data_IF_962516813949
#
_entry.id   IF_962516813949
#
_cell.length_a   1.000
_cell.length_b   1.000
_cell.length_c   1.000
_cell.angle_alpha   90.00
_cell.angle_beta   90.00
_cell.angle_gamma   90.00
#
_symmetry.space_group_name_H-M   'P 1'
#
loop_
_entity.id
_entity.type
_entity.pdbx_description
1 polymer ?
#
# COMPACT_ATOMS: atom_id res chain seq x y z
N UNK A 1 0.63 -18.40 16.65
CA UNK A 1 2.12 -18.52 15.54
C UNK A 1 2.81 -17.08 16.23
N UNK A 2 4.02 -17.16 15.74
CA UNK A 2 4.90 -15.56 16.39
C UNK A 2 5.29 -15.22 15.00
N UNK A 3 4.98 -14.00 15.22
CA UNK A 3 4.65 -12.85 14.10
C UNK A 3 5.44 -11.62 14.43
N UNK A 4 6.46 -10.93 13.34
CA UNK A 4 7.09 -9.65 13.43
C UNK A 4 6.20 -9.15 12.63
N UNK A 5 5.32 -7.64 13.39
CA UNK A 5 5.15 -6.59 12.41
C UNK A 5 6.32 -5.46 12.35
N UNK A 6 6.68 -5.09 11.20
CA UNK A 6 7.78 -4.96 10.56
C UNK A 6 7.10 -3.31 10.21
N UNK A 7 7.18 -2.08 11.27
CA UNK A 7 6.74 -0.65 10.82
C UNK A 7 5.68 -0.25 12.06
N UNK A 8 5.55 0.28 12.72
CA UNK A 8 4.64 0.34 13.83
C UNK A 8 3.69 1.64 13.18
N UNK A 9 3.53 2.51 11.71
CA UNK A 9 2.50 3.15 10.88
C UNK A 9 1.35 2.85 11.79
N UNK A 10 0.31 3.14 11.17
CA UNK A 10 -1.04 2.76 11.61
C UNK A 10 -1.56 1.82 10.82
N UNK A 11 -1.43 1.79 10.02
CA UNK A 11 -1.37 0.40 9.62
C UNK A 11 -1.09 -1.34 10.40
N UNK A 12 0.38 -1.25 10.36
CA UNK A 12 1.06 -1.92 11.19
C UNK A 12 0.34 -1.98 12.71
N UNK A 13 0.08 -1.22 13.06
CA UNK A 13 -0.69 -1.25 14.37
C UNK A 13 -2.06 -1.65 14.78
N UNK A 14 -3.02 -1.31 13.30
CA UNK A 14 -3.99 -2.14 13.12
C UNK A 14 -3.75 -4.00 12.92
N UNK A 15 -2.91 -4.36 12.33
CA UNK A 15 -2.78 -5.63 11.87
C UNK A 15 -2.35 -6.12 12.93
N UNK A 16 -1.34 -6.03 14.07
CA UNK A 16 -0.81 -6.01 15.44
C UNK A 16 -1.90 -6.27 16.20
N UNK A 17 -2.53 -4.99 16.03
CA UNK A 17 -3.83 -5.34 17.48
C UNK A 17 -4.93 -6.73 16.26
N UNK A 18 -4.82 -6.81 15.30
CA UNK A 18 -6.13 -7.55 14.86
C UNK A 18 -5.21 -9.02 15.43
N UNK A 19 -3.76 -9.41 14.62
CA UNK A 19 -3.24 -10.79 15.03
C UNK A 19 -2.86 -10.79 16.90
N UNK A 20 -2.69 -10.05 17.68
CA UNK A 20 -3.02 -10.24 19.19
C UNK A 20 -4.27 -10.95 19.58
N UNK A 21 -5.61 -10.58 18.68
CA UNK A 21 -6.91 -10.45 18.64
C UNK A 21 -6.75 -12.13 18.75
N UNK A 22 -6.54 -12.58 17.60
CA UNK A 22 -6.09 -13.89 17.14
C UNK A 22 -5.96 -14.76 17.68
N UNK A 23 -4.78 -14.52 18.82
CA UNK A 23 -4.02 -15.52 20.10
C UNK A 23 -2.68 -15.81 19.38
N UNK A 24 -2.14 -14.69 18.63
CA UNK A 24 -0.85 -14.85 17.93
C UNK A 24 -0.10 -14.19 19.12
N UNK A 25 1.43 -14.40 18.76
CA UNK A 25 2.65 -14.05 19.56
C UNK A 25 3.19 -12.66 18.54
N UNK A 26 2.75 -11.89 18.98
CA UNK A 26 3.20 -10.36 17.98
C UNK A 26 4.23 -9.41 18.81
N UNK A 27 5.57 -9.62 18.03
CA UNK A 27 6.10 -8.44 18.07
C UNK A 27 6.21 -7.10 17.02
N UNK A 28 6.19 -5.92 17.59
CA UNK A 28 5.93 -4.82 16.70
C UNK A 28 7.01 -4.12 16.70
N UNK A 29 8.47 -3.81 15.63
CA UNK A 29 9.18 -3.20 15.45
C UNK A 29 8.90 -1.63 14.99
N UNK A 30 9.70 -0.72 16.03
CA UNK A 30 9.22 0.67 15.31
C UNK A 30 10.98 1.09 15.19
N UNK A 31 11.22 1.41 14.27
CA UNK A 31 12.12 2.26 13.31
C UNK A 31 12.98 3.31 14.72
N UNK A 32 11.92 4.46 14.96
CA UNK A 32 12.80 5.20 15.52
C UNK A 32 12.79 5.12 17.11
N UNK A 33 14.10 4.82 18.26
CA UNK A 33 13.83 3.90 19.31
C UNK A 33 13.31 5.12 20.46
N UNK A 34 13.40 6.32 19.94
CA UNK A 34 12.48 7.47 21.07
C UNK A 34 10.70 7.45 21.10
N UNK A 35 10.43 6.57 19.62
CA UNK A 35 9.18 6.29 19.62
C UNK A 35 8.72 4.87 19.77
N UNK A 36 9.79 4.15 20.16
CA UNK A 36 9.61 2.81 20.27
C UNK A 36 8.94 2.75 22.04
N UNK A 37 9.89 3.54 22.51
CA UNK A 37 9.21 3.96 23.64
C UNK A 37 8.23 4.68 24.36
N UNK A 38 7.74 5.40 23.54
CA UNK A 38 6.27 6.22 23.61
C UNK A 38 5.34 5.05 23.25
N UNK A 39 5.31 4.01 21.99
CA UNK A 39 4.67 3.10 22.41
C UNK A 39 4.82 2.00 23.08
N UNK A 40 6.48 1.92 24.21
CA UNK A 40 5.82 1.16 25.51
C UNK A 40 5.20 1.46 26.02
N UNK A 41 5.51 2.87 26.70
CA UNK A 41 5.10 3.51 27.62
C UNK A 41 3.48 3.67 27.56
N UNK A 42 2.94 4.47 26.77
CA UNK A 42 1.36 4.92 26.24
C UNK A 42 0.69 3.36 25.75
N UNK A 43 1.46 2.24 24.89
CA UNK A 43 0.35 1.34 24.15
C UNK A 43 -0.81 2.04 23.28
N UNK A 44 -0.57 3.21 23.29
CA UNK A 44 -0.77 3.91 22.10
C UNK A 44 -0.38 4.39 20.83
N UNK A 45 -0.57 4.24 19.75
CA UNK A 45 -0.45 5.00 18.66
C UNK A 45 -0.90 6.68 18.55
N UNK A 46 -0.46 7.51 19.00
CA UNK A 46 -1.29 9.07 19.18
C UNK A 46 -0.74 9.22 17.87
N UNK A 47 0.54 8.88 17.13
CA UNK A 47 0.30 10.13 15.65
C UNK A 47 -0.21 8.98 14.23
N UNK A 48 -0.31 7.90 14.44
CA UNK A 48 -0.73 6.94 13.07
C UNK A 48 -2.37 6.18 13.47
N UNK A 49 -2.29 5.74 14.81
CA UNK A 49 -3.47 5.22 14.94
C UNK A 49 -3.99 5.78 16.21
N UNK A 50 -4.79 7.05 17.05
CA UNK A 50 -5.24 7.23 17.57
C UNK A 50 -6.27 6.77 18.41
N UNK A 51 -6.59 6.80 20.02
CA UNK A 51 -7.73 5.98 20.21
C UNK A 51 -7.24 4.53 20.12
N UNK A 52 -6.91 3.64 19.51
CA UNK A 52 -6.52 2.39 19.96
C UNK A 52 -5.35 1.92 20.95
N UNK A 53 -5.59 1.32 21.86
CA UNK A 53 -4.96 0.42 22.61
C UNK A 53 -4.15 -0.60 22.48
N UNK A 54 -3.14 -0.65 22.47
CA UNK A 54 -2.40 -1.46 21.60
C UNK A 54 -2.11 -2.63 23.30
N UNK A 55 -2.92 -4.10 23.06
CA UNK A 55 -2.76 -4.52 24.30
C UNK A 55 -1.30 -5.22 24.47
N UNK A 56 -0.89 -5.34 25.91
CA UNK A 56 0.04 -5.38 26.92
C UNK A 56 1.08 -6.69 26.34
N UNK A 57 0.29 -7.99 25.45
CA UNK A 57 0.72 -8.70 25.05
C UNK A 57 2.04 -8.68 24.17
N UNK A 58 1.61 -7.48 23.14
CA UNK A 58 2.32 -7.16 22.21
C UNK A 58 3.65 -6.82 22.21
N UNK A 59 5.04 -7.29 22.45
CA UNK A 59 6.22 -7.07 22.45
C UNK A 59 6.77 -5.85 21.28
N UNK A 60 7.17 -4.87 22.05
CA UNK A 60 7.25 -3.80 21.06
C UNK A 60 8.96 -3.40 21.52
N UNK A 61 9.39 -3.44 19.91
CA UNK A 61 11.16 -3.21 20.40
C UNK A 61 11.67 -1.99 18.79
N UNK A 62 12.73 -1.51 18.75
CA UNK A 62 13.38 -0.93 18.31
C UNK A 62 14.58 -1.50 17.37
N UNK A 63 15.39 -3.16 18.24
CA UNK A 63 15.71 -3.90 17.65
C UNK A 63 15.56 -4.89 16.71
N UNK A 64 15.55 -4.43 15.23
CA UNK A 64 15.42 -5.15 13.79
C UNK A 64 16.12 -6.52 14.24
N UNK A 65 16.73 -7.34 14.27
CA UNK A 65 17.55 -8.17 14.80
C UNK A 65 16.44 -9.45 15.86
N UNK A 66 16.01 -8.70 16.68
CA UNK A 66 15.37 -9.57 18.06
C UNK A 66 13.84 -9.47 17.75
N UNK A 67 13.72 -8.54 16.44
CA UNK A 67 12.12 -8.69 16.12
C UNK A 67 11.87 -9.69 14.93
N UNK A 68 12.63 -10.35 14.53
CA UNK A 68 12.86 -11.23 13.19
C UNK A 68 13.08 -12.33 13.52
N UNK A 69 14.22 -12.68 14.73
CA UNK A 69 14.57 -14.14 15.43
C UNK A 69 13.40 -14.70 15.91
N UNK A 70 13.20 -16.02 15.18
CA UNK A 70 12.23 -17.01 15.71
C UNK A 70 10.90 -17.28 15.56
N UNK A 71 10.74 -16.04 14.86
CA UNK A 71 9.46 -15.79 13.99
C UNK A 71 8.87 -16.27 12.92
N UNK A 72 7.67 -16.87 12.77
CA UNK A 72 7.19 -17.40 11.54
C UNK A 72 6.70 -16.91 10.69
N UNK A 73 5.77 -15.41 10.43
CA UNK A 73 5.68 -14.75 9.53
C UNK A 73 6.26 -13.34 9.77
N UNK A 74 6.95 -12.63 9.20
CA UNK A 74 7.60 -11.40 8.66
C UNK A 74 6.47 -10.46 8.47
N UNK A 75 5.77 -9.84 8.87
CA UNK A 75 4.58 -9.14 8.31
C UNK A 75 5.27 -7.62 8.07
N UNK A 76 5.69 -6.86 6.66
CA UNK A 76 6.05 -5.49 6.59
C UNK A 76 5.26 -5.03 6.16
N UNK A 77 5.37 -3.90 7.18
CA UNK A 77 4.49 -2.47 6.79
C UNK A 77 4.51 -1.18 6.79
N UNK A 78 5.88 -1.48 6.56
CA UNK A 78 6.84 -0.35 5.89
C UNK A 78 6.52 0.43 5.11
N UNK A 79 6.56 2.08 4.83
CA UNK A 79 6.61 2.42 3.69
C UNK A 79 7.15 1.61 2.23
N UNK A 80 6.36 1.44 0.86
CA UNK A 80 7.58 1.12 -0.07
C UNK A 80 8.87 2.12 -0.16
N UNK A 81 8.77 3.10 -0.34
CA UNK A 81 10.24 3.44 0.00
C UNK A 81 11.37 3.70 0.98
N UNK A 82 10.67 2.99 1.83
CA UNK A 82 11.86 2.58 3.21
C UNK A 82 12.11 1.22 3.27
N UNK A 83 11.38 0.58 3.00
CA UNK A 83 11.85 -1.01 3.02
C UNK A 83 13.13 -1.36 2.75
N UNK A 84 14.05 -1.21 1.33
CA UNK A 84 15.50 -1.56 1.14
C UNK A 84 16.03 -0.52 2.33
N UNK A 85 15.92 0.43 2.57
CA UNK A 85 17.06 0.66 3.88
C UNK A 85 16.52 0.65 4.90
N UNK A 86 15.68 -0.08 5.36
CA UNK A 86 15.34 -0.38 6.48
C UNK A 86 15.94 -2.06 6.91
N UNK A 87 15.82 -2.76 5.81
CA UNK A 87 15.79 -4.38 6.03
C UNK A 87 17.35 -4.54 5.10
N UNK A 88 18.10 -3.63 4.58
CA UNK A 88 19.51 -3.50 4.27
C UNK A 88 20.22 -4.61 5.51
N UNK A 89 20.15 -4.03 6.57
CA UNK A 89 21.01 -4.56 7.32
C UNK A 89 20.86 -6.23 7.54
N UNK A 90 19.55 -6.47 7.54
CA UNK A 90 19.27 -8.21 7.47
C UNK A 90 19.76 -8.92 6.19
N UNK A 91 20.22 -8.50 5.30
CA UNK A 91 20.91 -9.12 3.96
C UNK A 91 21.12 -10.88 4.04
N UNK A 92 21.88 -10.71 5.39
CA UNK A 92 22.72 -11.43 5.41
C UNK A 92 21.87 -12.99 6.40
N UNK A 93 20.95 -12.39 6.76
CA UNK A 93 19.41 -12.93 7.90
C UNK A 93 19.33 -13.81 7.10
N UNK A 94 19.43 -15.29 7.84
CA UNK A 94 19.22 -17.03 7.40
C UNK A 94 17.77 -16.78 7.70
N UNK A 95 16.80 -16.52 6.79
CA UNK A 95 15.34 -16.69 6.71
C UNK A 95 14.45 -18.34 7.00
N UNK A 96 15.10 -19.19 6.50
CA UNK A 96 14.94 -20.69 6.80
C UNK A 96 13.74 -20.82 6.34
N UNK A 97 12.41 -21.42 6.58
CA UNK A 97 11.18 -21.16 6.20
C UNK A 97 10.28 -19.97 6.64
N UNK A 98 10.85 -18.85 7.17
CA UNK A 98 9.48 -17.80 7.30
C UNK A 98 9.17 -17.30 6.09
N UNK A 99 7.98 -16.82 6.42
CA UNK A 99 7.05 -16.12 4.95
C UNK A 99 7.33 -14.87 5.50
N UNK A 100 7.57 -13.80 4.28
CA UNK A 100 7.92 -12.68 4.20
C UNK A 100 6.58 -12.34 3.77
N UNK A 101 5.67 -11.31 4.46
CA UNK A 101 4.58 -11.10 4.10
C UNK A 101 4.15 -9.58 3.82
N UNK A 102 4.21 -8.95 2.90
CA UNK A 102 4.31 -7.52 2.35
C UNK A 102 2.59 -7.00 2.23
N UNK A 103 2.81 -5.83 3.27
CA UNK A 103 1.42 -5.18 3.37
C UNK A 103 1.53 -3.69 2.51
N UNK A 104 2.57 -2.92 2.06
CA UNK A 104 3.23 -2.02 1.31
C UNK A 104 2.61 -1.99 0.19
N UNK A 105 2.35 -0.72 -0.33
CA UNK A 105 1.26 -0.47 -1.09
C UNK A 105 2.38 0.57 -2.16
N UNK A 106 2.88 0.37 -2.66
CA UNK A 106 3.76 1.07 -3.70
C UNK A 106 4.38 0.44 -4.66
N UNK A 107 5.45 1.14 -6.17
CA UNK A 107 6.60 1.12 -6.44
C UNK A 107 7.86 1.47 -6.18
N UNK A 108 9.01 1.09 -5.74
CA UNK A 108 10.22 1.62 -5.72
C UNK A 108 10.71 2.77 -6.61
N UNK A 109 11.27 3.60 -6.06
CA UNK A 109 11.66 4.93 -7.05
C UNK A 109 12.89 4.36 -7.61
N UNK A 110 13.33 4.62 -8.65
CA UNK A 110 14.42 4.37 -9.53
C UNK A 110 14.89 2.83 -9.91
N UNK A 111 14.46 2.02 -8.79
CA UNK A 111 14.68 0.31 -9.50
C UNK A 111 12.99 0.01 -10.30
N UNK A 112 12.17 0.34 -10.06
CA UNK A 112 10.68 -0.03 -10.48
C UNK A 112 10.46 -1.31 -9.57
N UNK A 113 10.70 -1.62 -8.65
CA UNK A 113 10.44 -3.56 -7.86
C UNK A 113 9.35 -2.85 -7.46
N UNK A 114 8.65 -4.27 -7.51
CA UNK A 114 7.02 -4.08 -6.61
C UNK A 114 8.04 -4.78 -4.98
N UNK A 115 7.20 -4.40 -4.50
CA UNK A 115 7.37 -4.70 -3.02
C UNK A 115 7.98 -6.57 -2.59
N UNK A 116 7.37 -7.07 -3.47
CA UNK A 116 8.04 -8.45 -3.57
C UNK A 116 9.06 -8.92 -3.82
N UNK A 117 9.35 -8.09 -5.08
CA UNK A 117 10.86 -8.24 -6.20
C UNK A 117 11.83 -7.22 -5.34
N UNK A 118 11.14 -6.28 -4.19
CA UNK A 118 12.19 -5.16 -3.30
C UNK A 118 12.86 -6.83 -2.08
N UNK A 119 12.11 -7.00 -1.28
CA UNK A 119 12.48 -8.23 -0.59
C UNK A 119 13.25 -9.54 -1.41
N UNK A 120 12.81 -10.34 -2.74
CA UNK A 120 13.92 -11.01 -3.74
C UNK A 120 15.21 -10.01 -3.21
N UNK A 121 15.06 -9.02 -4.08
CA UNK A 121 16.38 -8.19 -4.24
C UNK A 121 17.43 -8.18 -2.47
N UNK A 122 17.07 -7.45 -1.81
CA UNK A 122 17.38 -7.58 -0.50
C UNK A 122 17.88 -8.79 0.26
N UNK A 123 17.16 -10.16 -0.30
CA UNK A 123 17.11 -10.97 0.21
C UNK A 123 17.16 -12.17 -0.54
N UNK A 124 18.68 -12.56 -1.30
CA UNK A 124 19.10 -13.10 -2.36
C UNK A 124 18.71 -14.66 -1.88
N UNK A 125 19.16 -15.22 -0.64
CA UNK A 125 18.32 -16.18 -0.28
C UNK A 125 17.35 -16.56 -0.06
N UNK A 126 16.27 -15.71 0.24
CA UNK A 126 14.97 -15.96 0.54
C UNK A 126 13.95 -16.58 -1.02
N UNK A 127 13.48 -17.55 -0.76
CA UNK A 127 12.85 -18.54 -1.64
C UNK A 127 11.21 -17.50 -2.11
N UNK A 128 11.40 -17.02 -3.26
CA UNK A 128 10.11 -16.80 -3.69
C UNK A 128 8.79 -17.23 -3.38
N UNK A 129 8.75 -18.64 -3.14
CA UNK A 129 7.67 -19.34 -2.42
C UNK A 129 7.46 -19.11 -1.03
N UNK A 130 7.75 -18.26 -0.23
CA UNK A 130 7.81 -18.05 1.06
C UNK A 130 7.47 -16.61 0.90
N UNK A 131 7.46 -15.78 -0.15
CA UNK A 131 6.63 -14.48 -0.31
C UNK A 131 5.18 -14.64 -0.73
N UNK A 132 4.72 -13.80 0.29
CA UNK A 132 3.09 -13.38 0.17
C UNK A 132 2.63 -12.03 -0.65
N UNK A 133 1.81 -11.07 0.09
CA UNK A 133 1.38 -10.25 -0.03
C UNK A 133 0.13 -10.13 0.54
N UNK A 134 -0.22 -8.99 1.18
CA UNK A 134 -2.04 -8.30 1.36
C UNK A 134 -2.24 -7.23 0.78
N UNK A 135 -3.76 -6.95 0.42
CA UNK A 135 -3.83 -5.91 -0.15
C UNK A 135 -5.75 -6.08 0.00
N UNK A 136 -6.48 -4.72 -0.93
CA UNK A 136 -7.26 -4.31 -0.41
C UNK A 136 -8.23 -3.47 0.81
N UNK A 137 -9.50 -3.17 0.24
CA UNK A 137 -9.86 -1.57 0.79
C UNK A 137 -10.04 -1.90 2.10
N UNK A 138 -9.04 -1.60 3.40
CA UNK A 138 -8.48 -1.75 4.98
C UNK A 138 -8.00 -0.78 5.47
N UNK A 139 -8.99 0.30 5.98
CA UNK A 139 -8.67 1.52 6.52
C UNK A 139 -8.43 0.88 7.83
N UNK A 140 -6.86 1.23 8.44
CA UNK A 140 -6.19 1.08 9.61
C UNK A 140 -7.18 1.18 10.42
N UNK A 141 -8.27 2.25 10.91
CA UNK A 141 -9.17 2.80 11.17
C UNK A 141 -10.03 2.29 11.99
N UNK A 142 -10.76 1.56 10.62
CA UNK A 142 -11.88 0.18 10.62
C UNK A 142 -11.60 -0.67 11.17
N UNK A 143 -10.64 -1.15 10.72
CA UNK A 143 -10.13 -2.63 10.79
C UNK A 143 -9.51 -2.79 12.75
N UNK A 144 -9.23 -0.99 13.05
CA UNK A 144 -8.85 -1.83 14.97
C UNK A 144 -10.11 -1.22 15.21
N UNK A 145 -11.32 -1.02 14.96
CA UNK A 145 -12.62 -0.59 15.25
C UNK A 145 -13.63 -1.83 14.84
N UNK A 146 -13.25 -2.85 14.42
CA UNK A 146 -13.09 -4.21 14.06
C UNK A 146 -14.62 -3.94 13.45
N UNK A 147 -14.48 -2.92 12.62
CA UNK A 147 -15.77 -3.05 11.38
C UNK A 147 -15.42 -3.99 10.25
N UNK A 148 -16.67 -4.32 9.70
CA UNK A 148 -16.49 -5.56 9.04
C UNK A 148 -15.29 -5.09 7.44
N UNK A 149 -14.28 -5.93 6.97
CA UNK A 149 -13.22 -5.66 6.39
C UNK A 149 -13.02 -7.34 5.71
N UNK A 150 -12.85 -7.04 4.42
CA UNK A 150 -12.63 -7.75 3.58
C UNK A 150 -11.12 -7.57 2.35
N UNK A 151 -10.20 -8.76 2.67
CA UNK A 151 -8.90 -8.42 1.74
C UNK A 151 -8.80 -9.82 0.96
N UNK A 152 -7.42 -9.16 0.04
CA UNK A 152 -7.17 -10.37 -0.69
C UNK A 152 -5.31 -11.05 -0.03
N UNK A 153 -5.23 -11.72 0.12
CA UNK A 153 -3.89 -12.59 0.35
C UNK A 153 -3.39 -12.88 -1.47
N UNK A 154 -2.21 -12.52 -1.60
CA UNK A 154 -1.50 -13.82 -2.85
C UNK A 154 -0.08 -14.15 -2.94
N UNK A 155 0.22 -15.24 -3.46
CA UNK A 155 1.49 -15.83 -3.18
C UNK A 155 1.53 -16.76 -4.24
N UNK A 156 2.83 -17.45 -4.75
CA UNK A 156 2.70 -18.12 -6.06
C UNK A 156 2.95 -19.63 -5.60
N UNK A 157 3.00 -19.82 -4.35
CA UNK A 157 2.30 -21.10 -3.41
C UNK A 157 1.10 -20.76 -2.48
N UNK A 158 0.33 -22.03 -2.75
CA UNK A 158 -1.11 -21.58 -2.43
C UNK A 158 -1.11 -22.15 -1.01
N UNK A 159 0.01 -23.19 -0.27
CA UNK A 159 0.05 -23.47 0.89
C UNK A 159 0.01 -22.38 2.09
N UNK A 160 1.32 -21.20 1.60
CA UNK A 160 1.71 -19.64 1.90
C UNK A 160 0.69 -18.90 1.83
N UNK A 161 -0.26 -18.81 0.59
CA UNK A 161 -1.67 -18.06 1.11
C UNK A 161 -3.10 -19.13 1.96
N UNK A 162 -2.80 -20.43 2.19
CA UNK A 162 -3.95 -20.67 3.55
C UNK A 162 -3.21 -20.48 4.22
N UNK A 163 -2.18 -20.33 4.71
CA UNK A 163 -1.39 -20.26 5.88
C UNK A 163 -1.90 -18.53 6.43
N UNK A 164 -1.53 -17.80 5.47
CA UNK A 164 -1.49 -16.29 5.95
C UNK A 164 -3.24 -16.26 5.96
N UNK A 165 -4.10 -16.96 5.14
CA UNK A 165 -5.90 -16.85 5.30
C UNK A 165 -6.21 -16.97 6.42
N UNK A 166 -6.14 -18.01 7.22
CA UNK A 166 -6.26 -18.49 8.62
C UNK A 166 -5.66 -17.38 9.61
N UNK A 167 -4.42 -17.40 9.44
CA UNK A 167 -3.67 -16.37 10.32
C UNK A 167 -4.77 -14.86 10.75
N UNK A 168 -5.23 -14.38 9.68
CA UNK A 168 -5.58 -13.01 9.73
C UNK A 168 -7.02 -13.17 9.99
N UNK A 169 -7.62 -14.12 9.25
CA UNK A 169 -9.33 -14.04 9.27
C UNK A 169 -9.92 -14.55 10.50
N UNK A 170 -11.07 -13.60 11.10
CA UNK A 170 -11.74 -13.86 12.61
C UNK A 170 -13.18 -13.14 11.62
N UNK A 171 -14.25 -13.16 12.38
CA UNK A 171 -15.50 -12.79 12.81
C UNK A 171 -15.46 -11.36 11.94
N UNK A 172 -14.38 -10.33 11.91
CA UNK A 172 -14.75 -9.13 11.22
C UNK A 172 -13.29 -8.97 10.25
N UNK A 173 -12.86 -9.73 10.17
CA UNK A 173 -11.80 -9.58 9.15
C UNK A 173 -11.70 -10.81 8.04
N UNK A 174 -11.71 -10.84 6.87
CA UNK A 174 -11.95 -11.70 5.83
C UNK A 174 -11.00 -11.65 4.57
N UNK A 175 -9.94 -12.80 4.85
CA UNK A 175 -8.97 -13.03 3.82
C UNK A 175 -9.54 -13.89 2.75
N UNK A 176 -9.53 -13.25 1.18
CA UNK A 176 -9.46 -13.89 0.28
C UNK A 176 -8.32 -14.74 -0.37
N UNK A 177 -7.44 -15.57 -1.20
CA UNK A 177 -6.47 -15.88 -1.58
C UNK A 177 -6.68 -15.51 -3.00
N UNK A 178 -5.59 -15.14 -3.66
CA UNK A 178 -5.26 -15.45 -4.98
C UNK A 178 -3.54 -15.84 -5.13
N UNK A 179 -3.91 -16.49 -6.31
CA UNK A 179 -2.24 -16.69 -7.18
C UNK A 179 -1.70 -15.69 -8.55
N UNK A 180 -2.49 -14.56 -7.85
CA UNK A 180 -1.72 -13.16 -8.75
C UNK A 180 -1.20 -12.14 -8.12
N UNK A 181 0.21 -12.31 -7.98
CA UNK A 181 0.99 -11.98 -6.86
C UNK A 181 1.32 -10.37 -7.46
N UNK A 182 1.34 -10.65 -8.63
CA UNK A 182 1.82 -8.65 -9.36
C UNK A 182 0.78 -7.95 -9.11
N UNK A 183 -0.78 -8.86 -9.87
CA UNK A 183 -1.62 -7.97 -10.24
C UNK A 183 -2.41 -7.22 -8.64
N UNK A 184 -2.27 -8.40 -7.83
CA UNK A 184 -2.80 -7.69 -6.24
C UNK A 184 -1.46 -6.80 -5.76
N UNK A 185 -0.28 -6.47 -5.82
CA UNK A 185 0.82 -5.32 -5.58
C UNK A 185 0.28 -4.14 -6.58
N UNK A 186 0.21 -4.32 -8.08
CA UNK A 186 0.26 -3.36 -9.05
C UNK A 186 -1.53 -2.65 -8.49
N UNK A 187 -2.99 -3.41 -8.43
CA UNK A 187 -3.59 -2.82 -7.98
C UNK A 187 -3.12 -2.14 -6.65
N UNK A 188 -2.87 -2.37 -5.56
CA UNK A 188 -2.93 -1.55 -4.51
C UNK A 188 -1.43 -0.30 -4.72
N UNK A 189 -0.54 -0.55 -5.46
CA UNK A 189 0.20 0.66 -5.51
C UNK A 189 -0.43 1.85 -6.72
N UNK A 190 -1.20 1.85 -7.17
CA UNK A 190 -1.81 2.46 -8.76
C UNK A 190 -2.56 2.87 -7.96
N UNK A 191 -3.78 2.49 -7.85
CA UNK A 191 -4.95 3.18 -6.91
C UNK A 191 -4.45 3.98 -6.15
N UNK A 192 -3.36 4.40 -5.58
CA UNK A 192 -2.77 5.33 -4.69
C UNK A 192 -2.97 6.65 -5.87
N UNK A 193 -2.34 6.42 -6.99
CA UNK A 193 -2.16 7.65 -7.87
C UNK A 193 -3.34 7.96 -8.20
N UNK A 194 -4.76 7.40 -8.99
CA UNK A 194 -5.94 7.36 -8.94
C UNK A 194 -6.57 8.27 -8.06
N UNK A 195 -6.38 8.12 -6.56
CA UNK A 195 -6.50 8.63 -5.44
C UNK A 195 -6.13 10.22 -5.60
N UNK A 196 -4.56 10.65 -5.86
CA UNK A 196 -4.39 11.44 -5.75
C UNK A 196 -5.51 12.03 -7.21
N UNK A 197 -5.35 11.82 -8.22
CA UNK A 197 -6.32 12.64 -9.23
C UNK A 197 -7.89 12.50 -8.95
N UNK A 198 -8.16 11.79 -8.56
CA UNK A 198 -9.58 12.16 -7.96
C UNK A 198 -9.62 13.38 -6.79
N UNK A 199 -8.52 12.97 -5.64
CA UNK A 199 -8.81 14.74 -4.85
C UNK A 199 -8.45 15.80 -5.44
N UNK A 200 -7.84 15.46 -6.85
CA UNK A 200 -7.41 16.85 -7.60
C UNK A 200 -8.55 17.33 -8.01
N UNK A 201 -9.79 16.37 -8.27
CA UNK A 201 -10.64 16.93 -8.88
C UNK A 201 -11.67 17.18 -7.86
N UNK A 202 -11.20 16.83 -6.98
CA UNK A 202 -12.23 17.41 -5.66
C UNK A 202 -11.98 19.24 -5.71
N UNK A 203 -10.91 19.08 -5.07
CA UNK A 203 -10.29 19.94 -4.78
C UNK A 203 -10.28 21.66 -5.82
N UNK A 204 -10.53 20.83 -7.08
CA UNK A 204 -10.26 21.56 -8.33
C UNK A 204 -11.96 22.30 -9.01
N UNK A 205 -12.67 21.66 -7.91
CA UNK A 205 -14.40 22.08 -7.88
C UNK A 205 -15.16 20.90 -8.79
N UNK A 206 -14.24 20.06 -9.42
CA UNK A 206 -15.26 19.06 -10.58
C UNK A 206 -16.06 18.15 -9.42
N UNK A 207 -17.06 17.48 -10.00
CA UNK A 207 -18.74 16.72 -9.74
C UNK A 207 -18.01 15.40 -9.73
N UNK A 208 -19.48 14.61 -8.78
CA UNK A 208 -19.07 13.16 -8.94
C UNK A 208 -18.66 12.39 -10.38
N UNK A 209 -19.30 13.35 -11.36
CA UNK A 209 -19.54 12.29 -12.71
C UNK A 209 -18.01 12.27 -13.33
N UNK A 210 -17.82 13.53 -12.94
CA UNK A 210 -15.80 13.65 -13.25
C UNK A 210 -14.66 12.30 -12.59
N UNK A 211 -15.01 12.48 -11.22
CA UNK A 211 -14.90 11.15 -10.15
C UNK A 211 -14.83 9.97 -10.78
N UNK A 212 -16.45 9.94 -10.89
CA UNK A 212 -16.57 8.32 -10.93
C UNK A 212 -15.69 8.17 -12.69
N UNK A 213 -15.96 8.95 -13.78
CA UNK A 213 -15.08 8.85 -14.81
C UNK A 213 -13.25 8.68 -14.53
N UNK A 214 -12.52 8.91 -13.90
CA UNK A 214 -11.52 8.95 -13.15
C UNK A 214 -11.26 7.69 -12.84
N UNK A 215 -12.11 6.98 -12.12
CA UNK A 215 -11.62 6.00 -11.18
C UNK A 215 -12.31 4.77 -12.37
N UNK A 216 -13.23 4.74 -13.37
CA UNK A 216 -13.50 3.77 -14.11
C UNK A 216 -12.17 3.77 -15.31
N UNK A 217 -11.85 4.56 -15.58
CA UNK A 217 -10.52 4.19 -16.46
C UNK A 217 -9.33 4.86 -15.91
N UNK A 218 -9.16 4.85 -14.84
CA UNK A 218 -8.17 4.31 -13.73
C UNK A 218 -7.68 3.29 -13.47
N UNK A 219 -9.01 2.61 -13.31
CA UNK A 219 -8.86 0.66 -13.38
C UNK A 219 -8.76 0.41 -14.58
N UNK A 220 -8.82 1.03 -15.94
CA UNK A 220 -8.25 0.74 -16.79
C UNK A 220 -6.89 0.83 -17.32
N UNK A 221 -6.16 1.64 -16.26
CA UNK A 221 -4.79 1.88 -15.94
C UNK A 221 -3.86 1.02 -15.71
N UNK A 222 -4.38 0.75 -14.47
CA UNK A 222 -3.88 -0.15 -13.80
C UNK A 222 -3.89 -1.60 -14.75
N UNK A 223 -4.87 -2.02 -14.63
CA UNK A 223 -5.09 -3.45 -15.96
C UNK A 223 -4.34 -3.49 -16.74
N UNK A 224 -3.74 -2.22 -17.52
CA UNK A 224 -2.94 -2.15 -18.69
C UNK A 224 -1.84 -2.57 -18.37
N UNK A 225 -1.06 -1.69 -17.24
CA UNK A 225 0.19 -1.77 -16.78
C UNK A 225 0.21 -3.03 -15.86
N UNK A 226 -0.67 -4.00 -15.31
CA UNK A 226 -0.76 -5.40 -14.60
C UNK A 226 -0.48 -6.15 -15.76
N UNK A 227 -1.54 -6.17 -16.90
CA UNK A 227 -1.18 -7.29 -17.85
C UNK A 227 0.24 -7.43 -18.33
N UNK A 228 1.13 -6.09 -18.97
CA UNK A 228 2.13 -6.36 -19.36
C UNK A 228 3.20 -6.46 -18.21
N UNK A 229 2.84 -6.39 -17.17
CA UNK A 229 3.79 -7.33 -16.79
C UNK A 229 3.59 -8.78 -16.26
N UNK A 230 2.38 -9.41 -16.86
CA UNK A 230 1.72 -10.46 -16.47
C UNK A 230 1.32 -10.97 -15.12
N UNK A 231 0.13 -10.12 -14.75
CA UNK A 231 -0.61 -9.99 -13.77
C UNK A 231 -1.84 -10.56 -14.79
N UNK A 232 -3.09 -10.97 -13.82
CA UNK A 232 -4.67 -11.67 -14.79
C UNK A 232 -5.47 -10.30 -14.55
N UNK A 233 -6.30 -10.61 -15.57
CA UNK A 233 -7.08 -9.50 -15.35
C UNK A 233 -8.34 -9.33 -14.69
N UNK A 234 -8.55 -10.23 -13.90
CA UNK A 234 -9.77 -10.83 -13.16
C UNK A 234 -9.36 -10.23 -11.63
N UNK A 235 -7.78 -9.98 -11.15
CA UNK A 235 -7.70 -9.47 -10.04
C UNK A 235 -8.34 -7.93 -10.09
N UNK A 236 -7.98 -7.18 -10.87
CA UNK A 236 -8.33 -5.64 -11.13
C UNK A 236 -9.91 -5.65 -10.71
N UNK A 237 -10.86 -6.86 -10.87
CA UNK A 237 -12.12 -6.72 -10.69
C UNK A 237 -12.53 -6.93 -9.17
N UNK A 238 -11.00 -7.37 -8.55
CA UNK A 238 -11.30 -8.14 -7.22
C UNK A 238 -10.85 -6.91 -6.09
N UNK A 239 -10.54 -7.06 -5.09
CA UNK A 239 -10.67 -6.31 -3.64
C UNK A 239 -9.41 -5.56 -3.64
N UNK A 240 -8.30 -5.79 -3.94
CA UNK A 240 -7.26 -5.23 -4.41
C UNK A 240 -6.86 -3.98 -5.92
N UNK A 241 -7.82 -4.38 -6.49
CA UNK A 241 -8.26 -3.84 -7.49
C UNK A 241 -9.38 -2.39 -7.67
N UNK A 242 -10.85 -2.78 -7.97
CA UNK A 242 -11.88 -1.93 -7.53
C UNK A 242 -11.79 -1.82 -5.95
N UNK A 243 -12.51 -2.75 -5.31
CA UNK A 243 -12.82 -2.58 -4.20
C UNK A 243 -11.89 -1.06 -3.36
N UNK A 244 -10.19 -1.65 -3.55
CA UNK A 244 -9.28 -0.69 -2.49
C UNK A 244 -9.05 0.93 -3.40
N UNK A 245 -9.45 0.81 -4.98
CA UNK A 245 -9.41 1.65 -5.12
C UNK A 245 -11.02 2.92 -5.24
N UNK A 246 -11.92 2.04 -5.31
CA UNK A 246 -13.38 3.08 -4.44
C UNK A 246 -13.06 3.45 -3.03
N UNK A 247 -12.75 2.52 -2.00
CA UNK A 247 -12.64 3.31 -0.82
C UNK A 247 -11.48 4.47 -0.68
N UNK A 248 -10.61 3.97 -1.35
CA UNK A 248 -9.48 5.30 -1.63
C UNK A 248 -9.57 6.43 -2.14
N UNK A 249 -10.19 6.64 -3.47
CA UNK A 249 -10.80 7.70 -3.86
C UNK A 249 -12.00 8.68 -3.47
N UNK A 250 -13.17 7.71 -2.46
CA UNK A 250 -14.43 8.29 -2.00
C UNK A 250 -13.25 8.61 -0.38
N UNK A 251 -12.91 8.18 0.21
CA UNK A 251 -12.87 8.03 1.80
C UNK A 251 -11.89 9.63 2.43
N UNK A 252 -12.23 10.05 3.07
CA UNK A 252 -11.86 11.23 3.93
C UNK A 252 -10.38 10.98 3.93
N UNK A 253 -9.85 9.37 5.10
CA UNK A 253 -9.11 9.11 5.25
C UNK A 253 -7.65 8.61 4.32
N UNK A 254 -8.22 8.97 2.82
CA UNK A 254 -6.93 8.84 1.92
C UNK A 254 -6.12 10.11 2.15
N UNK A 255 -4.88 9.81 2.31
CA UNK A 255 -3.98 10.20 2.58
C UNK A 255 -3.45 10.92 1.19
N UNK A 256 -3.63 10.04 0.12
CA UNK A 256 -3.26 10.24 -1.08
C UNK A 256 -4.70 11.18 -1.84
N UNK A 257 -5.88 11.12 -1.43
CA UNK A 257 -6.82 11.76 -1.56
C UNK A 257 -6.72 13.41 -1.02
N UNK A 258 -6.56 13.51 -0.04
CA UNK A 258 -6.11 14.89 0.70
C UNK A 258 -4.83 15.61 0.00
N UNK A 259 -3.59 14.78 -0.40
CA UNK A 259 -2.84 15.73 -1.12
C UNK A 259 -3.02 15.82 -2.22
N UNK A 260 -4.03 14.83 -3.40
CA UNK A 260 -4.94 15.83 -4.45
C UNK A 260 -5.61 16.89 -4.46
N UNK A 261 -6.35 16.66 -3.41
CA UNK A 261 -7.72 18.01 -2.94
C UNK A 261 -6.75 19.29 -2.88
N UNK A 262 -5.44 19.12 -1.93
CA UNK A 262 -4.86 20.46 -1.86
C UNK A 262 -4.35 20.87 -3.02
N UNK A 263 -4.03 19.78 -3.68
CA UNK A 263 -3.16 20.53 -5.05
C UNK A 263 -4.16 21.10 -5.81
N UNK A 264 -5.55 20.36 -6.29
CA UNK A 264 -6.56 21.17 -6.43
C UNK A 264 -7.27 22.52 -6.07
N UNK A 265 -6.82 22.37 -4.79
CA UNK A 265 -7.09 24.00 -4.13
C UNK A 265 -6.02 24.98 -4.54
N UNK A 266 -5.14 24.80 -5.57
CA UNK A 266 -3.80 25.24 -5.77
C UNK A 266 -2.25 25.34 -4.46
N UNK A 267 -2.72 24.48 -3.67
CA UNK A 267 -1.20 24.40 -3.06
C UNK A 267 -0.41 23.63 -3.52
N UNK A 268 1.15 24.11 -2.98
CA UNK A 268 2.26 23.44 -3.85
C UNK A 268 2.56 22.06 -2.90
N UNK A 269 2.86 21.16 -3.63
CA UNK A 269 3.41 19.73 -3.23
C UNK A 269 4.57 19.59 -1.90
N UNK A 270 5.04 20.43 -2.22
CA UNK A 270 6.14 20.96 -1.09
C UNK A 270 5.68 21.42 0.29
N UNK A 271 4.72 22.22 0.17
CA UNK A 271 4.05 22.63 1.20
C UNK A 271 3.23 21.50 2.04
N UNK A 272 2.26 20.91 1.19
CA UNK A 272 1.39 19.84 1.27
C UNK A 272 2.43 18.68 2.40
N UNK A 273 3.54 18.19 2.14
CA UNK A 273 4.25 17.46 2.30
C UNK A 273 5.12 17.64 4.02
N UNK A 274 5.47 19.20 3.51
CA UNK A 274 5.72 19.35 4.56
C UNK A 274 4.83 19.70 6.34
N UNK A 275 3.60 19.55 5.74
CA UNK A 275 2.40 19.52 6.69
C UNK A 275 1.98 18.45 7.15
N UNK A 276 2.21 17.38 6.64
CA UNK A 276 1.37 15.97 7.16
C UNK A 276 2.88 15.30 7.71
N UNK A 277 2.24 14.63 8.45
CA UNK A 277 3.02 13.75 9.73
C UNK A 277 3.09 12.41 9.26
N UNK A 278 2.14 11.73 7.64
CA UNK A 278 1.82 10.62 7.21
C UNK A 278 2.68 10.85 5.90
N UNK A 279 3.20 9.64 5.61
CA UNK A 279 3.46 9.88 4.42
C UNK A 279 2.35 8.96 3.05
N UNK A 280 2.53 9.92 1.92
CA UNK A 280 1.36 9.77 0.48
C UNK A 280 2.38 8.61 -0.01
N UNK A 281 1.83 7.65 -0.35
CA UNK A 281 3.16 6.33 -1.17
C UNK A 281 2.75 7.16 -2.47
N UNK A 282 1.08 7.61 -3.07
CA UNK A 282 0.99 7.89 -4.40
C UNK A 282 1.58 8.58 -4.79
N UNK A 283 2.60 9.73 -4.30
CA UNK A 283 3.41 10.41 -4.77
C UNK A 283 4.76 10.24 -4.90
N UNK A 284 5.36 9.16 -4.45
CA UNK A 284 6.53 8.60 -5.05
C UNK A 284 6.09 7.47 -6.10
N UNK A 285 4.89 6.74 -5.92
CA UNK A 285 4.40 5.89 -6.92
C UNK A 285 4.02 6.40 -8.35
N UNK A 286 3.53 7.45 -8.02
CA UNK A 286 3.44 8.11 -9.10
C UNK A 286 4.53 8.24 -10.44
N UNK A 287 5.59 8.40 -10.21
CA UNK A 287 7.25 8.90 -10.44
C UNK A 287 7.46 7.15 -10.85
N UNK A 288 7.39 6.64 -10.04
CA UNK A 288 7.65 5.35 -10.67
C UNK A 288 6.99 4.72 -11.68
N UNK A 289 5.40 4.99 -11.51
CA UNK A 289 4.46 4.30 -12.22
C UNK A 289 4.63 4.95 -13.79
N UNK A 290 5.01 6.35 -13.84
CA UNK A 290 5.43 6.86 -15.01
C UNK A 290 6.67 6.11 -15.76
N UNK A 291 7.47 6.20 -14.90
CA UNK A 291 8.52 5.70 -15.71
C UNK A 291 8.71 4.50 -16.25
N UNK A 292 7.99 3.43 -15.02
CA UNK A 292 7.69 1.91 -15.62
C UNK A 292 6.93 1.95 -16.50
N UNK A 293 5.85 2.64 -16.66
CA UNK A 293 5.01 2.93 -18.21
C UNK A 293 5.78 3.23 -19.76
N UNK A 294 6.75 3.79 -19.50
CA UNK A 294 7.70 4.33 -20.85
C UNK A 294 8.45 3.38 -21.03
N UNK A 295 9.32 2.64 -20.31
CA UNK A 295 10.19 1.41 -20.13
C UNK A 295 9.39 0.27 -20.93
N UNK A 296 8.17 0.13 -20.53
CA UNK A 296 7.38 -0.86 -21.06
C UNK A 296 6.11 -0.56 -22.02
N UNK A 297 6.59 0.93 -22.56
CA UNK A 297 5.70 1.30 -23.74
C UNK A 297 4.19 0.96 -23.57
N UNK A 298 3.63 1.06 -22.43
CA UNK A 298 2.18 1.34 -21.88
C UNK A 298 1.70 2.84 -21.54
N UNK A 299 0.67 3.06 -22.08
CA UNK A 299 -0.04 4.18 -22.51
C UNK A 299 -1.09 4.28 -20.98
N UNK A 300 -0.67 5.17 -20.14
CA UNK A 300 -1.09 5.32 -18.44
C UNK A 300 -1.36 6.74 -18.75
N UNK A 301 -2.86 7.61 -19.60
CA UNK A 301 -2.87 9.09 -19.54
C UNK A 301 -3.39 9.72 -17.90
N UNK A 302 -3.53 9.14 -17.49
CA UNK A 302 -4.06 9.72 -16.26
C UNK A 302 -2.68 9.65 -15.41
N UNK A 303 -1.92 8.67 -15.38
CA UNK A 303 -0.79 8.64 -14.37
C UNK A 303 0.10 9.74 -15.09
N UNK A 304 -0.06 9.77 -16.59
CA UNK A 304 1.38 11.22 -17.44
C UNK A 304 0.72 12.45 -16.67
N UNK A 305 -0.90 12.71 -16.48
CA UNK A 305 -1.13 13.48 -16.17
C UNK A 305 -0.78 14.24 -14.62
N UNK A 306 -1.04 12.97 -13.93
CA UNK A 306 -0.78 13.49 -12.44
C UNK A 306 0.65 13.81 -12.02
N UNK A 307 1.78 12.81 -12.97
CA UNK A 307 3.26 13.02 -13.10
C UNK A 307 3.24 14.56 -13.52
N UNK A 308 2.85 14.93 -14.59
CA UNK A 308 2.57 16.43 -14.85
C UNK A 308 2.07 17.67 -13.84
N UNK A 309 1.10 17.10 -13.20
CA UNK A 309 1.31 17.98 -12.18
C UNK A 309 2.13 18.27 -10.82
N UNK A 310 2.38 16.69 -10.23
CA UNK A 310 2.79 16.63 -9.27
C UNK A 310 4.48 17.13 -9.42
N UNK A 311 5.13 17.10 -10.90
CA UNK A 311 6.72 16.76 -10.66
C UNK A 311 6.84 17.65 -12.08
N UNK A 312 5.97 18.78 -12.50
CA UNK A 312 6.09 19.39 -13.50
C UNK A 312 5.58 20.81 -13.85
N UNK A 313 4.84 21.14 -12.88
CA UNK A 313 4.11 22.13 -11.94
C UNK A 313 2.87 22.08 -13.09
N UNK A 314 2.10 21.18 -13.71
CA UNK A 314 1.08 21.45 -14.65
C UNK A 314 0.01 22.11 -14.16
N UNK A 315 -0.90 22.73 -14.51
CA UNK A 315 -2.09 23.13 -13.92
C UNK A 315 -3.03 21.88 -14.16
N UNK A 316 -3.39 21.26 -13.10
CA UNK A 316 -5.00 20.58 -12.84
C UNK A 316 -6.23 20.76 -13.94
N UNK A 317 -6.44 21.89 -14.35
CA UNK A 317 -7.38 22.74 -15.26
C UNK A 317 -7.36 21.87 -16.51
N UNK A 318 -5.69 22.32 -16.79
CA UNK A 318 -5.37 21.92 -18.49
C UNK A 318 -5.04 20.42 -18.40
N UNK A 319 -4.34 20.15 -17.50
CA UNK A 319 -4.27 18.67 -17.59
C UNK A 319 -5.79 17.41 -17.59
N UNK A 320 -6.78 17.93 -16.82
CA UNK A 320 -8.39 17.78 -17.49
C UNK A 320 -8.76 17.93 -18.59
N UNK A 321 -8.41 19.35 -19.29
CA UNK A 321 -9.05 19.39 -20.37
C UNK A 321 -7.76 18.43 -21.31
N UNK A 322 -6.60 18.20 -21.13
CA UNK A 322 -5.92 17.24 -22.50
C UNK A 322 -6.35 16.24 -22.20
N UNK A 323 -6.75 15.63 -21.09
CA UNK A 323 -7.61 14.45 -20.74
C UNK A 323 -8.59 14.19 -21.59
N UNK A 324 -9.50 15.01 -21.63
CA UNK A 324 -11.11 15.21 -22.90
C UNK A 324 -10.72 15.51 -24.15
N UNK A 325 -10.02 16.15 -24.69
CA UNK A 325 -9.31 15.88 -25.96
C UNK A 325 -9.02 15.18 -26.65
N UNK A 326 -8.41 14.25 -25.36
CA UNK A 326 -7.67 13.00 -26.70
C UNK A 326 -8.98 12.52 -28.03
N UNK A 327 -8.33 11.90 -28.62
CA UNK A 327 -9.18 11.06 -29.90
C UNK A 327 -9.98 9.97 -29.08
N UNK A 328 -11.16 10.20 -29.74
CA UNK A 328 -12.25 9.39 -29.41
C UNK A 328 -12.13 8.01 -29.78
N UNK A 329 -12.56 7.23 -29.02
CA UNK A 329 -12.53 5.19 -29.13
C UNK A 329 -13.57 4.78 -28.57
N UNK A 330 -13.66 4.01 -28.79
CA UNK A 330 -14.75 2.66 -28.23
C UNK A 330 -14.02 2.46 -26.79
N UNK A 331 -14.82 2.06 -26.00
CA UNK A 331 -14.73 1.85 -24.50
C UNK A 331 -13.51 0.41 -24.18
N UNK A 332 -14.00 -0.97 -25.08
CA UNK A 332 -13.35 -2.22 -25.31
C UNK A 332 -12.89 -2.83 -26.42
#
# INVERSE_FOLDING_TARGET
>A
MKIAVLGSGGWGTALSVLLSKNGHNVTMWEYNPEYAETLREYRENFYFLPKVRIPRDIKITNDLEAAVNGKEILLVTTPTQFIRSSFEPLKNYKFGDQIILGASKGIEVNTHLLVSEIFLDIFPKIKKSNIAVISGPSHAEEVARRVPTAVVTASDKKQINHIVQKTFSNKYFRVYTSNDLIGVEIGGALKNVIAIASGIADGAGFGDNTKAALMTRGISELMRLGLKLGAKRETFFGLSGIGDLIVTCSSKHSRNRYVGEKIGEGKKLSTILKEMKMVAEGVATTRSAYELAKQNKVELPIVNEVYGILFRGKNPHKATNDLMQRELKREY
#
